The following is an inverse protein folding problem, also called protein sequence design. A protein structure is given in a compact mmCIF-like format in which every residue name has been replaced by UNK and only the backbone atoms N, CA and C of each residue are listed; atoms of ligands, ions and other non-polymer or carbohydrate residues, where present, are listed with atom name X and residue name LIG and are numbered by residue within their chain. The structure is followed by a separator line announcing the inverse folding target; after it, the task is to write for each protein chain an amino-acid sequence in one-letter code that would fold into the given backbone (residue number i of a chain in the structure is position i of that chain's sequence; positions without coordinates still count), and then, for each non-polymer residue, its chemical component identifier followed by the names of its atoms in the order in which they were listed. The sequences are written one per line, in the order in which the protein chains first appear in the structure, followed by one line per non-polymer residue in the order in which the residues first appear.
data_IF_924376323850
#
_entry.id   IF_924376323850
#
_cell.length_a   1.000
_cell.length_b   1.000
_cell.length_c   1.000
_cell.angle_alpha   90.00
_cell.angle_beta   90.00
_cell.angle_gamma   90.00
#
_symmetry.space_group_name_H-M   'P 1'
#
loop_
_entity.id
_entity.type
_entity.pdbx_description
1 polymer ?
#
# COMPACT_ATOMS: atom_id res chain seq x y z
N UNK A 1 77.72 20.13 -3.08
CA UNK A 1 78.21 19.81 -4.33
C UNK A 1 78.65 18.69 -4.68
N UNK A 2 77.72 17.91 -5.62
CA UNK A 2 77.60 17.83 -6.69
C UNK A 2 76.54 17.56 -7.51
N UNK A 3 76.32 17.72 -8.91
CA UNK A 3 75.30 17.55 -10.19
C UNK A 3 74.76 16.52 -11.10
N UNK A 4 74.03 16.70 -11.43
CA UNK A 4 72.61 16.47 -12.47
C UNK A 4 72.45 14.70 -13.04
N UNK A 5 71.93 14.75 -12.96
CA UNK A 5 71.72 13.35 -13.29
C UNK A 5 69.97 13.49 -14.33
N UNK A 6 70.45 13.24 -15.64
CA UNK A 6 69.18 13.25 -17.03
C UNK A 6 68.21 12.33 -16.81
N UNK A 7 66.98 12.65 -17.02
CA UNK A 7 65.97 11.83 -17.20
C UNK A 7 65.69 10.56 -18.31
N UNK A 8 65.24 9.36 -18.45
CA UNK A 8 64.99 9.02 -19.77
C UNK A 8 63.45 8.19 -19.25
N UNK A 9 63.10 8.57 -20.85
CA UNK A 9 62.00 7.92 -21.28
C UNK A 9 61.38 6.41 -21.91
N UNK A 10 60.31 7.05 -21.40
CA UNK A 10 59.04 5.52 -21.99
C UNK A 10 59.19 4.49 -22.98
N UNK A 11 58.96 3.42 -22.30
CA UNK A 11 58.34 2.05 -23.15
C UNK A 11 57.82 1.21 -22.10
N UNK A 12 56.38 0.12 -21.95
CA UNK A 12 55.41 0.12 -22.72
C UNK A 12 54.13 -0.13 -22.17
N UNK A 13 53.34 -0.11 -22.38
CA UNK A 13 52.07 -0.92 -22.01
C UNK A 13 50.87 -0.40 -22.60
N UNK A 14 50.09 -0.59 -23.77
CA UNK A 14 48.75 -1.10 -24.06
C UNK A 14 47.75 -0.73 -23.09
N UNK A 15 46.69 0.19 -23.52
CA UNK A 15 44.65 -0.32 -22.92
C UNK A 15 44.48 0.70 -23.01
N UNK A 16 43.14 0.57 -24.15
CA UNK A 16 42.19 1.38 -24.36
C UNK A 16 40.78 2.15 -23.16
N UNK A 17 40.63 3.42 -23.28
CA UNK A 17 39.86 3.77 -22.17
C UNK A 17 38.57 3.77 -22.58
N UNK A 18 37.59 2.86 -21.93
CA UNK A 18 36.45 3.09 -22.14
C UNK A 18 35.93 2.18 -20.88
N UNK A 19 35.17 2.67 -20.08
CA UNK A 19 34.03 2.50 -18.48
C UNK A 19 33.86 3.57 -17.70
N UNK A 20 33.40 4.74 -18.30
CA UNK A 20 32.95 5.72 -16.96
C UNK A 20 31.61 4.89 -17.24
N UNK A 21 31.28 4.51 -15.50
CA UNK A 21 30.48 3.57 -14.95
C UNK A 21 29.12 5.01 -14.47
N UNK A 22 28.10 4.99 -15.79
CA UNK A 22 27.22 5.48 -15.62
C UNK A 22 25.98 5.49 -14.82
N UNK A 23 26.38 6.33 -13.49
CA UNK A 23 25.29 6.23 -12.40
C UNK A 23 23.96 5.97 -12.85
N UNK A 24 23.02 4.51 -12.32
CA UNK A 24 21.68 4.28 -12.59
C UNK A 24 20.70 5.13 -11.73
N UNK A 25 20.20 6.36 -12.00
CA UNK A 25 18.92 6.76 -10.80
C UNK A 25 18.37 5.47 -11.13
N UNK A 26 18.00 4.77 -9.57
CA UNK A 26 17.01 4.06 -9.22
C UNK A 26 15.78 4.93 -9.39
N UNK A 27 15.08 4.85 -10.04
CA UNK A 27 13.18 5.22 -9.67
C UNK A 27 12.81 3.93 -9.12
N UNK A 28 12.11 4.48 -8.48
CA UNK A 28 11.67 3.41 -7.18
C UNK A 28 10.52 3.13 -8.00
N UNK A 29 10.53 2.01 -8.67
CA UNK A 29 9.57 0.69 -9.25
C UNK A 29 8.52 1.33 -8.14
N UNK A 30 6.99 1.34 -8.69
CA UNK A 30 5.93 1.18 -8.02
C UNK A 30 5.36 0.00 -8.15
N UNK A 31 6.62 -0.72 -6.96
CA UNK A 31 5.74 -2.40 -6.92
C UNK A 31 4.39 -2.56 -7.21
N UNK A 32 4.47 -3.60 -7.47
CA UNK A 32 2.57 -4.33 -7.78
C UNK A 32 2.66 -4.64 -6.41
N UNK A 33 1.82 -4.16 -5.09
CA UNK A 33 1.73 -5.27 -3.87
C UNK A 33 1.40 -5.99 -4.08
N UNK A 34 1.53 -7.37 -4.25
CA UNK A 34 0.94 -8.65 -4.13
C UNK A 34 -0.74 -9.02 -3.12
N UNK A 35 -1.46 -9.09 -3.42
CA UNK A 35 -2.89 -9.68 -1.94
C UNK A 35 -1.91 -10.88 -1.31
N UNK A 36 -1.83 -10.53 -0.02
CA UNK A 36 -1.21 -11.40 1.09
C UNK A 36 -3.12 -12.73 1.15
N UNK A 37 -2.64 -13.61 0.54
CA UNK A 37 -3.89 -14.33 0.11
C UNK A 37 -4.40 -15.21 1.48
N UNK A 38 -3.32 -14.91 2.80
CA UNK A 38 -3.48 -15.94 3.64
C UNK A 38 -4.11 -15.13 4.64
N UNK A 39 -4.58 -13.72 4.73
CA UNK A 39 -5.75 -12.97 5.30
C UNK A 39 -6.65 -12.97 4.76
N UNK A 40 -7.07 -13.15 4.08
CA UNK A 40 -8.38 -13.30 3.41
C UNK A 40 -9.20 -14.77 3.24
N UNK A 41 -10.17 -14.43 3.58
CA UNK A 41 -11.51 -14.84 3.94
C UNK A 41 -13.20 -14.88 2.44
N UNK A 42 -12.43 -15.97 1.52
CA UNK A 42 -13.59 -14.88 0.57
C UNK A 42 -14.32 -16.09 0.29
N UNK A 43 -15.67 -15.66 -0.12
CA UNK A 43 -16.54 -16.31 -0.30
C UNK A 43 -17.33 -16.35 -1.49
N UNK A 44 -18.57 -16.46 -2.33
CA UNK A 44 -19.11 -15.67 -2.98
C UNK A 44 -19.73 -14.62 -2.66
N UNK A 45 -20.50 -14.17 -1.30
CA UNK A 45 -20.98 -13.48 -1.44
C UNK A 45 -20.51 -12.63 -0.11
N UNK A 46 -19.51 -13.00 0.51
CA UNK A 46 -18.70 -12.32 1.64
C UNK A 46 -17.00 -12.42 1.23
N UNK A 47 -16.08 -11.38 1.50
CA UNK A 47 -15.05 -11.21 1.42
C UNK A 47 -14.12 -10.32 2.79
N UNK A 48 -13.60 -11.66 3.38
CA UNK A 48 -13.32 -10.80 5.23
C UNK A 48 -11.61 -10.67 4.79
N UNK A 49 -11.06 -9.42 5.11
CA UNK A 49 -9.68 -9.31 5.11
C UNK A 49 -9.33 -8.84 6.89
N UNK A 50 -8.68 -9.68 7.60
CA UNK A 50 -8.40 -10.40 8.71
C UNK A 50 -6.52 -9.89 9.01
N UNK A 51 -6.43 -8.42 9.07
CA UNK A 51 -4.84 -8.39 9.32
C UNK A 51 -4.43 -9.24 10.24
N UNK A 52 -3.00 -9.57 10.36
CA UNK A 52 -2.60 -10.63 12.02
C UNK A 52 -2.76 -8.93 12.94
N UNK A 53 -2.57 -9.24 14.07
CA UNK A 53 -3.06 -8.95 15.77
C UNK A 53 -4.17 -8.19 15.62
N UNK A 54 -5.22 -8.88 15.04
CA UNK A 54 -6.77 -8.30 14.81
C UNK A 54 -7.42 -9.04 15.94
N UNK A 55 -7.63 -8.49 17.45
CA UNK A 55 -8.04 -8.92 18.29
C UNK A 55 -9.63 -9.21 18.62
N UNK A 56 -10.15 -10.10 19.20
CA UNK A 56 -11.74 -10.16 19.79
C UNK A 56 -11.84 -8.96 21.08
N UNK A 57 -13.32 -8.73 20.34
CA UNK A 57 -13.91 -7.36 21.21
C UNK A 57 -15.05 -7.52 22.03
N UNK A 58 -15.59 -7.88 22.64
CA UNK A 58 -17.07 -7.74 23.41
C UNK A 58 -17.94 -6.07 22.57
N UNK A 59 -16.72 -5.31 22.63
CA UNK A 59 -17.06 -3.81 21.94
C UNK A 59 -16.62 -4.21 20.54
N UNK A 60 -17.54 -3.29 19.46
CA UNK A 60 -17.48 -3.26 18.01
C UNK A 60 -17.59 -1.55 17.51
N UNK A 61 -16.69 -0.99 17.03
CA UNK A 61 -17.17 -0.12 16.19
C UNK A 61 -16.81 -0.42 15.18
N UNK A 62 -17.84 -0.42 14.30
CA UNK A 62 -18.42 -1.13 13.05
C UNK A 62 -18.60 0.41 12.13
N UNK A 63 -18.27 0.90 10.81
CA UNK A 63 -18.20 1.73 10.07
C UNK A 63 -18.20 1.45 8.68
N UNK A 64 -18.45 2.12 8.20
CA UNK A 64 -18.66 2.20 7.00
C UNK A 64 -17.59 2.71 6.04
N UNK A 65 -16.92 1.97 4.37
CA UNK A 65 -15.47 2.78 4.24
C UNK A 65 -15.69 3.93 3.41
N UNK A 66 -16.63 3.87 1.76
CA UNK A 66 -16.71 5.03 1.42
C UNK A 66 -17.53 5.88 1.61
N UNK A 67 -16.93 7.44 2.41
CA UNK A 67 -17.75 8.26 2.12
C UNK A 67 -17.55 8.59 4.15
N UNK A 68 -17.47 7.66 4.17
CA UNK A 68 -16.98 7.17 5.74
C UNK A 68 -15.56 7.92 6.22
N UNK A 69 -14.41 6.64 6.02
CA UNK A 69 -13.16 6.30 6.11
C UNK A 69 -12.41 7.05 5.06
N UNK A 70 -13.00 6.59 3.58
CA UNK A 70 -12.31 7.62 2.48
C UNK A 70 -13.13 7.87 1.57
N UNK A 71 -12.83 8.88 0.51
CA UNK A 71 -13.18 9.37 -0.59
C UNK A 71 -12.25 9.54 -1.36
N UNK A 72 -13.18 9.73 -2.68
CA UNK A 72 -12.29 9.69 -3.78
C UNK A 72 -11.03 10.81 -3.93
N UNK A 73 -9.99 11.03 -4.01
CA UNK A 73 -8.81 11.78 -3.84
C UNK A 73 -9.15 13.17 -5.34
N UNK A 74 -9.41 12.46 -6.55
CA UNK A 74 -10.23 13.39 -7.48
C UNK A 74 -11.15 14.26 -7.23
N UNK A 75 -11.98 14.03 -6.31
CA UNK A 75 -13.69 14.60 -6.25
C UNK A 75 -14.75 14.27 -6.37
N UNK A 76 -14.38 12.98 -7.53
CA UNK A 76 -15.73 12.52 -8.14
C UNK A 76 -16.41 11.87 -7.34
N UNK A 77 -17.28 11.24 -7.69
CA UNK A 77 -18.31 11.04 -7.24
C UNK A 77 -18.22 9.15 -6.82
N UNK A 78 -17.71 8.57 -8.11
CA UNK A 78 -16.70 7.21 -8.65
C UNK A 78 -15.26 7.61 -8.53
N UNK A 79 -14.69 6.38 -8.23
CA UNK A 79 -13.16 6.67 -8.23
C UNK A 79 -12.98 6.47 -9.62
N UNK A 80 -11.84 6.80 -10.14
CA UNK A 80 -11.42 6.42 -11.54
C UNK A 80 -10.44 5.16 -11.24
N UNK A 81 -9.80 4.56 -10.62
CA UNK A 81 -8.94 3.54 -10.47
C UNK A 81 -8.86 3.17 -8.91
N UNK A 82 -8.41 1.81 -8.74
CA UNK A 82 -7.99 1.47 -6.97
C UNK A 82 -7.06 2.22 -6.29
N UNK A 83 -6.47 3.19 -6.87
CA UNK A 83 -5.37 4.38 -6.34
C UNK A 83 -6.28 5.63 -5.88
N UNK A 84 -7.69 5.97 -6.70
CA UNK A 84 -8.09 7.39 -6.34
C UNK A 84 -8.72 7.10 -4.84
N UNK A 85 -8.44 7.11 -3.77
CA UNK A 85 -8.72 7.37 -2.57
C UNK A 85 -8.11 8.46 -1.91
N UNK A 86 -8.26 8.89 -0.76
CA UNK A 86 -7.51 9.55 0.18
C UNK A 86 -8.42 9.21 1.94
N UNK A 87 -8.06 9.49 2.81
CA UNK A 87 -8.44 9.98 4.29
C UNK A 87 -9.68 10.56 3.96
N UNK A 88 -10.81 10.70 4.46
CA UNK A 88 -12.35 11.37 4.66
C UNK A 88 -11.43 13.01 5.35
N UNK A 89 -11.18 12.71 6.46
CA UNK A 89 -10.75 13.73 7.67
C UNK A 89 -9.26 13.22 8.06
N UNK A 90 -8.59 14.26 8.44
CA UNK A 90 -6.99 14.20 9.07
C UNK A 90 -7.24 13.54 10.22
N UNK A 91 -8.38 13.26 10.90
CA UNK A 91 -8.59 13.53 12.57
C UNK A 91 -8.82 11.31 12.79
N UNK A 92 -9.45 11.14 11.28
CA UNK A 92 -9.79 9.68 11.45
C UNK A 92 -8.88 8.68 12.05
N UNK A 93 -7.71 8.64 11.80
CA UNK A 93 -6.56 7.58 12.42
C UNK A 93 -6.73 7.93 13.95
N UNK A 94 -6.29 8.91 14.07
CA UNK A 94 -6.41 9.50 15.96
C UNK A 94 -7.59 8.97 16.59
N UNK A 95 -9.27 9.22 15.57
CA UNK A 95 -10.34 8.68 16.45
C UNK A 95 -10.22 7.16 16.34
N UNK A 96 -9.93 6.56 15.25
CA UNK A 96 -10.09 5.20 15.51
C UNK A 96 -9.10 4.59 16.40
N UNK A 97 -7.87 5.06 16.77
CA UNK A 97 -6.76 4.28 17.77
C UNK A 97 -7.23 4.63 18.88
N UNK A 98 -7.85 5.71 19.25
CA UNK A 98 -8.82 6.11 20.66
C UNK A 98 -9.80 4.89 21.19
N UNK A 99 -10.69 5.14 20.48
CA UNK A 99 -11.75 4.18 20.35
C UNK A 99 -10.96 2.28 20.54
N UNK A 100 -10.08 2.01 19.75
CA UNK A 100 -9.01 0.87 20.21
C UNK A 100 -8.37 0.48 21.54
N UNK A 101 -8.20 2.07 21.72
CA UNK A 101 -7.27 2.33 23.72
C UNK A 101 -8.56 1.86 24.37
N UNK A 102 -9.57 2.26 24.24
CA UNK A 102 -10.82 2.45 24.84
C UNK A 102 -11.42 0.44 25.01
N UNK A 103 -10.72 -0.36 23.83
CA UNK A 103 -11.12 -1.89 24.18
C UNK A 103 -12.24 -2.22 23.09
N UNK A 104 -12.12 -1.25 22.12
CA UNK A 104 -13.26 -1.60 20.44
C UNK A 104 -12.38 -2.30 19.96
N UNK A 105 -12.91 -3.44 19.10
CA UNK A 105 -12.53 -3.82 18.07
C UNK A 105 -13.04 -2.87 16.73
N UNK A 106 -12.21 -2.46 16.01
CA UNK A 106 -13.11 -1.42 14.80
C UNK A 106 -12.97 -2.38 13.45
N UNK A 107 -13.91 -2.57 12.88
CA UNK A 107 -14.41 -3.44 11.80
C UNK A 107 -15.19 -2.22 10.52
N UNK A 108 -14.38 -2.46 9.26
CA UNK A 108 -14.97 -1.90 8.61
C UNK A 108 -15.97 -2.78 7.85
N UNK A 109 -17.59 -2.14 7.63
CA UNK A 109 -18.17 -2.75 6.74
C UNK A 109 -18.62 -2.19 5.24
N UNK A 110 -18.53 -2.78 4.18
CA UNK A 110 -18.73 -2.09 2.82
C UNK A 110 -19.28 -2.78 2.32
N UNK A 111 -20.20 -2.22 0.95
CA UNK A 111 -21.16 -3.07 0.08
C UNK A 111 -20.29 -2.64 -1.28
N UNK A 112 -20.22 -3.64 -1.90
CA UNK A 112 -19.29 -3.23 -3.27
C UNK A 112 -19.60 -4.25 -4.27
N UNK A 113 -21.15 -3.72 -4.95
CA UNK A 113 -22.01 -4.78 -5.53
C UNK A 113 -20.95 -4.53 -7.14
N UNK A 114 -20.05 -4.09 -7.12
CA UNK A 114 -18.88 -3.32 -8.27
C UNK A 114 -18.51 -4.57 -9.05
N UNK A 115 -17.99 -5.93 -7.81
CA UNK A 115 -17.45 -7.22 -8.28
C UNK A 115 -18.11 -8.38 -8.87
N UNK A 116 -19.74 -7.95 -8.71
CA UNK A 116 -20.81 -9.16 -9.34
C UNK A 116 -20.49 -8.97 -11.03
N UNK A 117 -20.34 -7.76 -11.47
CA UNK A 117 -19.95 -7.50 -12.96
C UNK A 117 -18.77 -8.21 -13.56
N UNK A 118 -17.51 -7.56 -12.58
CA UNK A 118 -15.98 -8.04 -12.81
C UNK A 118 -15.17 -7.92 -11.71
N UNK A 119 -15.15 -9.41 -11.93
CA UNK A 119 -14.60 -10.26 -10.62
C UNK A 119 -12.84 -9.87 -10.80
N UNK A 120 -12.49 -9.50 -12.23
CA UNK A 120 -10.85 -9.00 -12.61
C UNK A 120 -10.40 -8.32 -11.66
N UNK A 121 -11.43 -7.20 -11.34
CA UNK A 121 -11.08 -5.86 -10.45
C UNK A 121 -11.03 -6.30 -8.99
N UNK A 122 -11.15 -7.14 -8.07
CA UNK A 122 -11.35 -7.80 -6.96
C UNK A 122 -9.92 -8.09 -6.20
N UNK A 123 -8.25 -8.28 -7.04
CA UNK A 123 -7.48 -8.50 -6.42
C UNK A 123 -6.88 -6.67 -6.64
N UNK A 124 -7.08 -6.18 -7.10
CA UNK A 124 -6.72 -4.57 -7.16
C UNK A 124 -7.76 -3.77 -5.98
N UNK A 125 -8.54 -4.21 -6.07
CA UNK A 125 -9.43 -4.16 -4.25
C UNK A 125 -9.14 -4.40 -3.23
N UNK A 126 -8.43 -5.68 -3.38
CA UNK A 126 -8.20 -6.66 -1.76
C UNK A 126 -6.83 -5.36 -1.71
N UNK A 127 -5.80 -5.10 -2.47
CA UNK A 127 -4.38 -3.94 -2.49
C UNK A 127 -5.05 -2.64 -1.81
N UNK A 128 -6.19 -2.20 -2.64
CA UNK A 128 -6.71 -1.02 -1.57
C UNK A 128 -7.08 -0.95 -0.70
N UNK A 129 -7.91 -2.28 -0.13
CA UNK A 129 -8.01 -2.15 1.45
C UNK A 129 -6.86 -2.70 2.22
N UNK A 130 -5.86 -3.04 1.73
CA UNK A 130 -4.31 -3.48 2.40
C UNK A 130 -3.86 -1.75 2.97
N UNK A 131 -4.01 -1.18 1.73
CA UNK A 131 -3.35 -0.25 1.72
C UNK A 131 -4.04 1.12 2.59
N UNK A 132 -5.38 0.86 2.98
CA UNK A 132 -6.31 1.96 3.60
C UNK A 132 -6.36 1.41 5.49
N UNK A 133 -5.64 -0.19 5.75
CA UNK A 133 -5.99 -0.30 6.89
C UNK A 133 -4.61 -0.23 7.52
N UNK A 134 -3.22 -0.67 6.63
CA UNK A 134 -1.98 -0.05 6.85
C UNK A 134 -1.27 2.02 7.00
N UNK A 135 -2.61 2.40 6.08
CA UNK A 135 -2.26 3.91 6.30
C UNK A 135 -2.82 4.39 7.60
N UNK A 136 -4.52 4.00 8.17
CA UNK A 136 -4.68 4.03 9.42
C UNK A 136 -3.69 3.64 10.31
N UNK A 137 -3.11 2.67 10.23
CA UNK A 137 -2.02 2.06 11.32
C UNK A 137 -2.34 1.54 12.86
N UNK A 138 -3.49 0.23 12.64
CA UNK A 138 -4.05 -0.33 13.56
C UNK A 138 -4.69 -1.66 12.42
N UNK A 139 -4.90 -2.78 13.45
CA UNK A 139 -5.64 -4.02 12.94
C UNK A 139 -6.91 -3.90 12.50
N UNK A 140 -7.44 -3.27 11.60
CA UNK A 140 -9.11 -3.24 11.47
C UNK A 140 -9.54 -4.39 10.54
N UNK A 141 -10.38 -5.31 11.09
CA UNK A 141 -10.73 -6.16 10.15
C UNK A 141 -11.91 -5.67 9.00
N UNK A 142 -11.63 -6.08 7.69
CA UNK A 142 -12.80 -5.64 6.81
C UNK A 142 -13.52 -6.62 6.35
N UNK A 143 -14.59 -6.24 6.32
CA UNK A 143 -16.07 -7.52 5.72
C UNK A 143 -16.65 -6.31 4.08
N UNK A 144 -16.21 -7.34 2.83
CA UNK A 144 -16.65 -6.85 1.97
C UNK A 144 -18.21 -7.48 1.82
N UNK A 145 -19.50 -7.13 1.24
CA UNK A 145 -20.69 -8.05 0.72
C UNK A 145 -20.59 -7.52 -0.64
N UNK A 146 -19.94 -8.39 -1.60
CA UNK A 146 -20.18 -8.02 -3.34
C UNK A 146 -21.76 -8.14 -3.92
N UNK A 147 -22.82 -8.09 -2.74
CA UNK A 147 -24.23 -8.18 -2.99
C UNK A 147 -24.55 -9.39 -3.74
N UNK A 148 -25.37 -10.26 -3.61
CA UNK A 148 -26.16 -11.51 -4.12
C UNK A 148 -26.57 -10.92 -5.60
#
# INVERSE_FOLDING_TARGET
MPTRGKRPTASDASGDPSAVKKLRQTVLDGGKKDVDSALWSVTDSLAIFTPPDTKNSAKVLALDMDGTIIVTASGRTFPKDANDWKIMLANIPAVLKHYDSEGFKVVILSNQSAFKKDRSKFPAFQVKVQDVVAKLGLPIQVCFFPLL
#
